data_IF_452087002523
#
_entry.id   IF_452087002523
#
_cell.length_a   1.000
_cell.length_b   1.000
_cell.length_c   1.000
_cell.angle_alpha   90.00
_cell.angle_beta   90.00
_cell.angle_gamma   90.00
#
_symmetry.space_group_name_H-M   'P 1'
#
loop_
_entity.id
_entity.type
_entity.pdbx_description
1 polymer ?
#
# COMPACT_ATOMS: atom_id res chain seq x y z
N UNK A 1 31.07 -1.55 31.00
CA UNK A 1 30.17 -3.00 31.25
C UNK A 1 28.55 -2.55 31.42
N UNK A 2 28.05 -1.53 32.37
CA UNK A 2 26.87 -0.95 32.15
C UNK A 2 26.25 -0.36 31.33
N UNK A 3 26.96 -0.06 29.83
CA UNK A 3 26.47 0.56 28.98
C UNK A 3 26.23 -0.28 28.38
N UNK A 4 26.81 -1.73 28.20
CA UNK A 4 26.77 -2.73 27.20
C UNK A 4 24.94 -3.64 27.71
N UNK A 5 24.48 -3.85 28.98
CA UNK A 5 23.27 -3.94 29.64
C UNK A 5 22.13 -3.41 29.22
N UNK A 6 22.90 -1.77 28.78
CA UNK A 6 21.67 -0.46 28.79
C UNK A 6 21.36 -0.67 27.14
N UNK A 7 22.25 -1.33 26.31
CA UNK A 7 22.24 -1.68 25.08
C UNK A 7 21.47 -2.71 24.48
N UNK A 8 21.69 -4.11 25.10
CA UNK A 8 21.19 -4.94 25.32
C UNK A 8 19.54 -4.90 25.62
N UNK A 9 19.56 -4.29 26.30
CA UNK A 9 18.00 -3.87 27.06
C UNK A 9 17.13 -2.95 25.45
N UNK A 10 17.59 -1.76 25.55
CA UNK A 10 17.75 -0.99 24.22
C UNK A 10 17.11 -2.38 22.52
N UNK A 11 17.68 -3.10 22.48
CA UNK A 11 17.94 -3.91 21.26
C UNK A 11 16.68 -4.86 21.42
N UNK A 12 16.73 -5.44 22.63
CA UNK A 12 15.68 -6.32 22.87
C UNK A 12 13.92 -5.59 23.12
N UNK A 13 13.73 -4.61 23.13
CA UNK A 13 12.50 -3.40 22.99
C UNK A 13 12.19 -3.37 21.44
N UNK A 14 13.25 -3.79 20.45
CA UNK A 14 13.17 -3.22 19.23
C UNK A 14 11.45 -3.98 18.69
N UNK A 15 10.45 -3.42 18.66
CA UNK A 15 9.43 -4.76 17.82
C UNK A 15 9.89 -4.89 16.33
N UNK A 16 8.95 -5.85 15.95
CA UNK A 16 8.86 -5.65 14.52
C UNK A 16 7.54 -5.35 13.88
N UNK A 17 8.11 -4.39 13.15
CA UNK A 17 6.98 -3.78 12.41
C UNK A 17 6.88 -4.64 11.10
N UNK A 18 5.49 -4.52 11.04
CA UNK A 18 4.68 -5.54 10.21
C UNK A 18 3.88 -4.23 9.40
N UNK A 19 4.24 -3.88 8.15
CA UNK A 19 3.64 -2.85 6.77
C UNK A 19 2.83 -3.70 6.01
N UNK A 20 2.35 -4.88 6.36
CA UNK A 20 1.62 -6.00 5.53
C UNK A 20 0.33 -5.46 5.24
N UNK A 21 -0.98 -4.72 4.50
CA UNK A 21 -1.98 -4.71 4.25
C UNK A 21 -2.65 -6.34 3.79
N UNK A 22 -3.75 -6.46 4.87
CA UNK A 22 -4.30 -7.87 4.33
C UNK A 22 -5.58 -7.40 5.07
N UNK A 23 -6.61 -8.21 4.24
CA UNK A 23 -7.91 -8.43 4.45
C UNK A 23 -8.89 -8.29 3.16
N UNK A 24 -10.21 -8.10 2.87
CA UNK A 24 -10.91 -8.41 1.84
C UNK A 24 -10.51 -7.40 1.16
N UNK A 25 -9.93 -8.00 -0.09
CA UNK A 25 -10.24 -6.41 -1.23
C UNK A 25 -11.14 -6.55 -2.08
N UNK A 26 -11.64 -5.27 -2.45
CA UNK A 26 -12.59 -4.23 -3.36
C UNK A 26 -11.73 -3.64 -4.37
N UNK A 27 -12.14 -4.16 -5.96
CA UNK A 27 -11.53 -3.62 -7.16
C UNK A 27 -12.26 -2.11 -6.85
N UNK A 28 -11.44 -1.17 -7.20
CA UNK A 28 -11.97 0.26 -7.98
C UNK A 28 -11.80 1.05 -9.11
N UNK A 29 -10.61 0.41 -9.52
CA UNK A 29 -10.53 1.06 -10.12
C UNK A 29 -9.20 -0.29 -11.08
N UNK A 30 -8.75 -0.10 -12.28
CA UNK A 30 -8.09 -0.76 -13.09
C UNK A 30 -6.78 -1.25 -12.27
N UNK A 31 -6.06 -0.39 -11.71
CA UNK A 31 -4.39 -0.50 -11.15
C UNK A 31 -5.03 0.67 -9.64
N UNK A 32 -6.25 0.54 -9.19
CA UNK A 32 -6.51 0.60 -7.74
C UNK A 32 -7.99 -0.49 -6.89
N UNK A 33 -7.11 -0.50 -5.84
CA UNK A 33 -8.10 -1.65 -4.98
C UNK A 33 -8.06 -1.09 -3.60
N UNK A 34 -9.54 -1.76 -2.78
CA UNK A 34 -9.21 -1.21 -1.11
C UNK A 34 -9.60 -2.12 -0.77
N UNK A 35 -8.78 -2.11 0.42
CA UNK A 35 -8.80 -3.44 1.74
C UNK A 35 -9.42 -2.61 2.78
N UNK A 36 -10.27 -2.87 3.30
CA UNK A 36 -10.99 -1.94 4.54
C UNK A 36 -11.37 -0.48 4.27
N UNK A 37 -9.93 0.51 4.43
CA UNK A 37 -10.01 1.64 4.83
C UNK A 37 -9.16 2.11 4.11
N UNK A 38 -8.11 1.45 3.52
CA UNK A 38 -6.76 1.23 2.94
C UNK A 38 -7.11 1.15 1.12
N UNK A 39 -6.51 2.57 0.54
CA UNK A 39 -6.46 2.81 -0.69
C UNK A 39 -5.35 1.78 -1.27
N UNK A 40 -4.84 1.02 -2.21
CA UNK A 40 -3.97 0.86 -2.87
C UNK A 40 -3.64 0.96 -4.17
N UNK A 41 -2.69 1.68 -4.92
CA UNK A 41 -2.65 1.64 -6.23
C UNK A 41 -1.82 0.75 -6.46
N UNK A 42 -0.98 0.55 -7.58
CA UNK A 42 -0.35 -0.50 -8.30
C UNK A 42 0.20 0.54 -8.94
N UNK A 43 1.54 0.40 -8.20
CA UNK A 43 2.87 1.15 -8.57
C UNK A 43 3.70 0.48 -10.12
N UNK A 44 3.26 1.79 -10.97
CA UNK A 44 4.07 0.93 -12.39
C UNK A 44 3.11 1.14 -13.23
N UNK A 45 1.51 0.50 -12.71
CA UNK A 45 0.40 0.48 -13.82
C UNK A 45 -0.15 1.50 -14.04
N UNK A 46 -0.39 2.00 -15.39
CA UNK A 46 -1.43 2.90 -15.91
C UNK A 46 -2.49 2.04 -16.11
N UNK A 47 -3.58 2.63 -15.54
CA UNK A 47 -5.27 2.06 -16.43
C UNK A 47 -6.26 3.25 -16.87
N UNK A 48 -7.17 2.80 -18.00
CA UNK A 48 -8.10 3.71 -17.78
C UNK A 48 -9.09 3.98 -16.72
N UNK A 49 -9.28 4.56 -16.20
CA UNK A 49 -10.37 5.02 -14.97
C UNK A 49 -11.78 4.60 -15.41
N UNK A 50 -12.15 3.46 -14.31
CA UNK A 50 -13.76 3.10 -14.34
C UNK A 50 -14.67 3.71 -15.46
N UNK A 51 -14.90 5.26 -14.68
CA UNK A 51 -15.57 6.10 -15.67
C UNK A 51 -15.04 7.01 -16.65
N UNK A 52 -14.04 6.42 -17.12
CA UNK A 52 -13.22 7.51 -18.87
C UNK A 52 -13.97 6.90 -19.33
N UNK A 53 -14.37 7.54 -20.54
CA UNK A 53 -15.64 7.76 -21.72
C UNK A 53 -13.95 7.20 -23.04
N UNK A 54 -13.94 6.31 -23.54
CA UNK A 54 -13.06 6.69 -24.53
C UNK A 54 -13.76 7.26 -26.08
N UNK A 55 -12.29 7.32 -26.74
CA UNK A 55 -12.70 7.99 -28.16
C UNK A 55 -12.25 8.31 -28.95
N UNK A 56 -12.56 7.79 -30.09
CA UNK A 56 -11.72 7.64 -31.14
C UNK A 56 -10.98 8.93 -31.93
N UNK A 57 -9.59 8.62 -32.25
CA UNK A 57 -8.37 9.61 -31.91
C UNK A 57 -8.63 10.41 -30.83
N UNK A 58 -9.12 10.66 -30.12
CA UNK A 58 -9.37 11.66 -28.84
C UNK A 58 -10.53 12.54 -29.14
N UNK A 59 -11.28 12.46 -30.49
CA UNK A 59 -12.52 13.22 -30.68
C UNK A 59 -14.18 12.99 -29.92
N UNK A 60 -14.42 13.73 -28.91
CA UNK A 60 -15.67 13.56 -27.53
C UNK A 60 -16.83 13.75 -28.80
#
# INVERSE_FOLDING_TARGET
>A
MTHIYTFLCLFLLSGVAVADVTGKAQVTDGDTVKIGNIRVRLHGIDAPEQKQKCWKAGQA
#
